data_IF_152680462228
#
_entry.id   IF_152680462228
#
_cell.length_a   1.000
_cell.length_b   1.000
_cell.length_c   1.000
_cell.angle_alpha   90.00
_cell.angle_beta   90.00
_cell.angle_gamma   90.00
#
_symmetry.space_group_name_H-M   'P 1'
#
loop_
_entity.id
_entity.type
_entity.pdbx_description
1 polymer ?
#
# COMPACT_ATOMS: atom_id res chain seq x y z
N UNK A 1 -3.68 -2.60 60.60
CA UNK A 1 -5.45 -3.01 60.07
C UNK A 1 -4.89 -3.34 58.82
N UNK A 2 -4.66 -3.82 57.87
CA UNK A 2 -5.05 -5.10 57.18
C UNK A 2 -6.04 -4.36 56.08
N UNK A 3 -5.98 -4.19 54.97
CA UNK A 3 -6.31 -4.94 53.81
C UNK A 3 -6.10 -5.14 52.71
N UNK A 4 -5.22 -6.58 52.76
CA UNK A 4 -4.54 -6.76 50.76
C UNK A 4 -5.71 -7.50 50.24
N UNK A 5 -6.12 -7.25 48.97
CA UNK A 5 -6.68 -7.90 48.66
C UNK A 5 -6.06 -7.95 47.12
N UNK A 6 -5.71 -9.27 46.71
CA UNK A 6 -4.82 -10.06 45.67
C UNK A 6 -5.45 -10.72 45.25
N UNK A 7 -6.00 -10.24 43.27
CA UNK A 7 -6.63 -10.87 42.60
C UNK A 7 -5.63 -11.71 41.46
N UNK A 8 -5.83 -13.07 41.38
CA UNK A 8 -4.86 -14.24 41.32
C UNK A 8 -5.60 -14.55 40.14
N UNK A 9 -4.94 -14.74 38.36
CA UNK A 9 -4.70 -16.11 37.52
C UNK A 9 -6.33 -15.20 36.90
N UNK A 10 -5.93 -15.94 35.37
CA UNK A 10 -5.49 -16.96 35.08
C UNK A 10 -4.95 -16.54 33.25
N UNK A 11 -3.85 -17.20 32.88
CA UNK A 11 -3.34 -17.48 31.60
C UNK A 11 -3.52 -18.60 30.91
N UNK A 12 -4.21 -18.12 29.75
CA UNK A 12 -4.50 -19.28 28.78
C UNK A 12 -3.50 -19.44 27.60
N UNK A 13 -2.60 -20.04 27.35
CA UNK A 13 -2.10 -20.36 26.15
C UNK A 13 -2.67 -21.19 25.25
N UNK A 14 -2.70 -21.34 24.05
CA UNK A 14 -3.14 -22.42 23.30
C UNK A 14 -2.20 -22.34 22.24
N UNK A 15 -1.31 -23.29 22.53
CA UNK A 15 0.00 -24.12 21.73
C UNK A 15 -0.94 -25.11 20.62
N UNK A 16 -1.52 -24.88 19.21
CA UNK A 16 -1.70 -25.49 18.33
C UNK A 16 -0.01 -25.95 17.30
N UNK A 17 0.45 -27.27 17.44
CA UNK A 17 1.34 -27.82 16.80
C UNK A 17 0.56 -28.95 15.64
N UNK A 18 0.87 -28.12 14.60
CA UNK A 18 0.57 -29.15 13.39
C UNK A 18 2.07 -29.84 12.72
N UNK A 19 1.91 -30.66 13.09
CA UNK A 19 3.26 -31.85 12.98
C UNK A 19 2.57 -32.93 11.87
N UNK A 20 3.05 -33.04 10.31
CA UNK A 20 3.06 -33.86 10.00
C UNK A 20 3.14 -34.42 8.01
N UNK A 21 4.35 -34.33 7.41
CA UNK A 21 4.43 -34.76 6.06
C UNK A 21 5.71 -35.17 5.58
N UNK A 22 6.42 -36.07 5.65
CA UNK A 22 7.05 -35.91 5.11
C UNK A 22 7.17 -36.84 3.32
N UNK A 23 8.05 -36.48 2.24
CA UNK A 23 8.25 -37.19 1.14
C UNK A 23 7.39 -36.80 -0.34
N UNK A 24 7.76 -37.23 -1.24
CA UNK A 24 8.64 -37.84 -2.37
C UNK A 24 8.86 -36.96 -3.21
N UNK A 25 10.50 -36.67 -4.21
CA UNK A 25 10.57 -36.50 -4.97
C UNK A 25 9.77 -37.43 -6.25
N UNK A 26 9.42 -36.50 -7.29
CA UNK A 26 9.53 -37.60 -8.63
C UNK A 26 10.07 -36.96 -9.28
N UNK A 27 11.27 -37.42 -10.00
CA UNK A 27 11.86 -36.89 -11.35
C UNK A 27 11.19 -37.91 -12.49
N UNK A 28 11.27 -37.62 -13.82
CA UNK A 28 10.43 -38.34 -14.48
C UNK A 28 10.99 -37.74 -16.05
N UNK A 29 11.83 -38.68 -15.98
CA UNK A 29 12.92 -38.69 -17.69
C UNK A 29 10.72 -38.89 -18.31
N UNK A 30 11.08 -38.99 -19.69
CA UNK A 30 11.87 -38.84 -20.80
C UNK A 30 10.73 -39.28 -22.46
N UNK A 31 11.11 -38.28 -22.96
CA UNK A 31 10.71 -38.89 -24.89
C UNK A 31 8.79 -38.94 -24.99
N UNK A 32 8.89 -38.20 -25.87
CA UNK A 32 8.72 -38.57 -27.19
C UNK A 32 7.20 -39.02 -27.86
N UNK A 33 6.53 -38.31 -28.93
CA UNK A 33 6.05 -38.65 -30.26
C UNK A 33 5.12 -37.80 -30.35
N UNK A 34 5.29 -37.30 -32.33
CA UNK A 34 4.80 -36.31 -33.03
C UNK A 34 3.07 -36.56 -32.86
N UNK A 35 3.00 -34.88 -33.73
CA UNK A 35 2.44 -35.10 -34.63
C UNK A 35 2.38 -33.71 -35.26
N UNK A 36 3.00 -33.50 -36.33
CA UNK A 36 2.49 -33.96 -37.75
C UNK A 36 1.77 -33.07 -38.55
N UNK A 37 2.25 -32.30 -39.40
CA UNK A 37 1.70 -31.70 -40.90
C UNK A 37 0.98 -31.03 -40.85
N UNK A 38 1.82 -29.68 -41.57
CA UNK A 38 1.17 -29.13 -42.99
C UNK A 38 2.06 -27.67 -43.68
N UNK A 39 2.82 -27.72 -44.04
CA UNK A 39 3.16 -27.54 -45.75
C UNK A 39 3.13 -25.87 -46.02
N UNK A 40 3.87 -26.11 -47.03
CA UNK A 40 3.84 -25.01 -48.10
C UNK A 40 4.17 -23.20 -47.65
N UNK A 41 5.15 -22.56 -48.34
CA UNK A 41 6.21 -22.51 -49.81
C UNK A 41 6.58 -21.45 -49.77
N UNK A 42 7.78 -22.27 -50.50
CA UNK A 42 8.72 -21.34 -51.41
C UNK A 42 8.93 -19.82 -51.04
N UNK A 43 10.39 -19.28 -51.17
CA UNK A 43 11.32 -18.90 -52.62
C UNK A 43 12.44 -18.24 -52.06
N UNK A 44 13.63 -18.22 -52.62
CA UNK A 44 14.52 -16.99 -53.26
C UNK A 44 15.35 -16.71 -52.25
N UNK A 45 17.14 -16.59 -52.23
CA UNK A 45 17.73 -16.07 -52.00
C UNK A 45 18.15 -15.18 -53.27
N UNK A 46 18.43 -14.00 -53.13
CA UNK A 46 20.08 -13.79 -53.49
C UNK A 46 20.64 -12.75 -52.77
N UNK A 47 21.67 -13.30 -52.29
CA UNK A 47 23.19 -12.80 -53.08
C UNK A 47 23.74 -11.31 -53.05
N UNK A 48 24.93 -10.59 -51.86
CA UNK A 48 25.71 -10.34 -52.13
C UNK A 48 25.86 -8.69 -53.03
N UNK A 49 26.68 -7.61 -51.88
CA UNK A 49 27.02 -6.53 -52.64
C UNK A 49 26.94 -5.21 -51.91
N UNK A 50 28.54 -5.26 -50.99
CA UNK A 50 29.11 -4.06 -50.57
C UNK A 50 28.31 -2.44 -50.27
N UNK A 51 28.93 -1.29 -49.13
CA UNK A 51 29.13 -1.13 -48.21
C UNK A 51 28.60 0.42 -49.25
N UNK A 52 28.29 1.34 -48.00
CA UNK A 52 28.84 2.31 -47.42
C UNK A 52 27.85 2.93 -46.79
N UNK A 53 28.27 3.48 -44.95
CA UNK A 53 28.17 4.53 -44.31
C UNK A 53 27.14 5.70 -44.69
N UNK A 54 25.77 6.14 -43.87
CA UNK A 54 25.96 7.19 -43.46
C UNK A 54 25.17 7.01 -41.26
N UNK A 55 25.37 7.83 -40.77
CA UNK A 55 24.80 7.28 -39.76
C UNK A 55 24.13 8.28 -39.16
N UNK A 56 23.32 7.74 -38.14
CA UNK A 56 22.56 8.19 -36.94
C UNK A 56 22.35 7.45 -35.89
N UNK A 57 22.63 6.96 -35.09
CA UNK A 57 22.90 6.23 -33.49
C UNK A 57 22.69 7.12 -32.93
N UNK A 58 21.33 6.57 -32.39
CA UNK A 58 20.67 6.97 -31.06
C UNK A 58 20.77 5.73 -30.50
N UNK A 59 21.87 5.11 -29.77
CA UNK A 59 21.72 4.02 -28.93
C UNK A 59 21.51 4.23 -27.78
N UNK A 60 20.12 4.88 -27.04
CA UNK A 60 20.45 4.87 -25.78
C UNK A 60 20.02 3.50 -24.65
N UNK A 61 21.24 2.52 -24.70
CA UNK A 61 21.05 1.64 -23.49
C UNK A 61 21.59 2.53 -22.11
N UNK A 62 20.94 2.38 -21.28
CA UNK A 62 21.31 2.62 -19.79
C UNK A 62 19.81 2.40 -18.95
N UNK A 63 19.96 0.77 -18.30
CA UNK A 63 19.27 0.10 -17.50
C UNK A 63 19.26 1.38 -15.86
N UNK A 64 18.45 1.58 -15.32
CA UNK A 64 18.29 1.99 -14.15
C UNK A 64 16.73 1.43 -13.65
N UNK A 65 16.98 0.25 -12.88
CA UNK A 65 16.24 0.43 -11.92
C UNK A 65 16.67 1.02 -10.85
N UNK A 66 15.68 2.57 -10.11
CA UNK A 66 15.71 3.60 -9.63
C UNK A 66 14.52 2.69 -8.44
N UNK A 67 14.90 1.93 -7.66
CA UNK A 67 14.45 1.97 -6.00
C UNK A 67 15.08 2.98 -5.52
N UNK A 68 14.06 4.45 -5.44
CA UNK A 68 14.74 5.69 -4.71
C UNK A 68 13.73 6.09 -4.10
N UNK A 69 13.71 5.51 -2.58
CA UNK A 69 12.64 6.20 -1.41
C UNK A 69 13.41 7.43 -1.50
N UNK A 70 12.42 8.45 -1.41
CA UNK A 70 12.12 10.03 -2.13
C UNK A 70 11.59 10.84 -2.50
N UNK A 71 10.35 10.63 -2.83
CA UNK A 71 9.33 10.67 -3.52
C UNK A 71 9.01 11.98 -3.10
N UNK A 72 9.28 13.17 -3.51
CA UNK A 72 8.73 14.18 -3.74
C UNK A 72 7.75 13.99 -4.18
N UNK A 73 6.23 13.67 -3.90
CA UNK A 73 5.11 13.64 -4.92
C UNK A 73 4.57 14.66 -5.82
N UNK A 74 4.65 14.02 -6.83
CA UNK A 74 4.47 14.83 -8.43
C UNK A 74 2.72 15.50 -8.09
N UNK A 75 2.69 16.71 -8.09
CA UNK A 75 1.56 17.68 -7.76
C UNK A 75 0.38 16.84 -8.19
N UNK A 76 -0.73 16.95 -8.06
CA UNK A 76 -1.72 15.63 -8.90
C UNK A 76 -1.64 14.52 -8.61
N UNK A 77 -1.10 13.84 -8.20
CA UNK A 77 -0.97 12.12 -8.28
C UNK A 77 -1.27 11.78 -7.29
N UNK A 78 -2.00 10.96 -6.76
CA UNK A 78 -2.43 10.28 -5.33
C UNK A 78 -1.41 9.24 -4.89
N UNK A 79 -1.48 8.07 -3.91
CA UNK A 79 -0.36 7.67 -3.26
C UNK A 79 -1.25 6.30 -3.08
N UNK A 80 -0.54 5.40 -3.53
CA UNK A 80 -1.01 3.81 -2.66
C UNK A 80 -0.10 3.70 -1.50
N UNK A 81 -0.14 3.86 0.12
CA UNK A 81 0.69 3.09 0.85
C UNK A 81 0.77 1.95 1.11
N UNK A 82 2.01 1.51 1.61
CA UNK A 82 1.81 -0.48 1.69
C UNK A 82 2.56 -0.26 3.00
N UNK A 83 1.90 -0.72 4.03
CA UNK A 83 2.91 -0.89 5.50
C UNK A 83 4.18 -2.05 5.26
N UNK A 84 5.42 -1.90 5.38
CA UNK A 84 6.47 -2.34 5.46
C UNK A 84 6.58 -3.38 6.51
N UNK A 85 6.29 -4.70 5.87
CA UNK A 85 6.04 -5.89 7.36
C UNK A 85 4.67 -5.52 7.71
N UNK A 86 3.56 -5.43 6.85
CA UNK A 86 2.26 -5.45 7.08
C UNK A 86 1.67 -7.00 6.92
N UNK A 87 0.38 -7.31 6.98
CA UNK A 87 -0.38 -8.24 7.11
C UNK A 87 -0.29 -9.00 5.88
N UNK A 88 0.60 -9.95 5.10
CA UNK A 88 0.73 -10.38 4.17
C UNK A 88 -0.64 -10.66 3.16
N UNK A 89 -0.57 -10.18 1.82
CA UNK A 89 -1.76 -10.01 1.00
C UNK A 89 -2.48 -8.85 1.70
N UNK A 90 -2.06 -8.69 2.34
CA UNK A 90 -3.12 -7.29 3.32
C UNK A 90 -2.16 -5.88 3.98
N UNK A 91 -1.47 -5.42 2.27
CA UNK A 91 -0.07 -4.85 3.24
C UNK A 91 -0.33 -3.17 3.14
N UNK A 92 -1.92 -2.85 2.49
CA UNK A 92 -2.55 -1.52 1.63
C UNK A 92 -2.71 -1.01 2.65
N UNK A 93 -3.20 0.91 3.25
CA UNK A 93 -3.67 1.43 3.68
C UNK A 93 -5.27 1.34 2.52
N UNK A 94 -6.32 1.67 3.17
CA UNK A 94 -7.44 1.51 3.31
C UNK A 94 -8.57 2.31 4.08
N UNK A 95 -9.75 3.37 3.30
CA UNK A 95 -10.61 3.58 3.93
C UNK A 95 -11.50 2.99 4.14
N UNK A 96 -12.41 2.36 5.13
CA UNK A 96 -13.56 2.04 5.25
C UNK A 96 -15.22 2.90 5.22
N UNK A 97 -15.90 2.56 5.00
CA UNK A 97 -17.45 3.39 4.45
C UNK A 97 -17.35 3.85 5.99
N UNK A 98 -17.30 3.54 7.53
CA UNK A 98 -17.01 4.21 8.48
C UNK A 98 -15.97 5.52 8.92
N UNK A 99 -15.60 5.71 7.41
CA UNK A 99 -13.72 6.13 7.77
C UNK A 99 -12.07 5.49 8.36
N UNK A 100 -12.54 4.24 8.86
CA UNK A 100 -11.61 3.72 9.81
C UNK A 100 -10.87 3.29 8.88
N UNK A 101 -9.46 3.27 9.00
CA UNK A 101 -8.53 2.96 8.32
C UNK A 101 -7.84 1.61 8.47
N UNK A 102 -7.70 0.77 7.35
CA UNK A 102 -7.73 -0.70 7.57
C UNK A 102 -6.56 -0.97 6.50
N UNK A 103 -5.73 -2.31 6.97
CA UNK A 103 -5.09 -3.05 6.07
C UNK A 103 -5.65 -3.46 5.46
N UNK A 104 -5.36 -4.19 3.46
CA UNK A 104 -5.64 -4.60 3.02
C UNK A 104 -4.95 -5.04 1.48
N UNK A 105 -5.72 -6.13 0.40
CA UNK A 105 -4.21 -6.20 -0.74
C UNK A 105 -4.54 -4.96 -1.41
N UNK A 106 -3.13 -4.65 -1.74
CA UNK A 106 -2.84 -3.21 -2.75
C UNK A 106 -3.63 -3.35 -4.35
N UNK A 107 -4.38 -2.51 -4.51
CA UNK A 107 -4.44 -2.00 -5.60
C UNK A 107 -4.61 -0.52 -6.17
N UNK A 108 -4.08 -0.60 -7.25
CA UNK A 108 -3.47 0.76 -7.53
C UNK A 108 -4.40 1.68 -8.10
N UNK A 109 -5.98 1.14 -8.87
CA UNK A 109 -6.76 2.12 -9.07
C UNK A 109 -7.84 1.53 -8.61
N UNK A 110 -7.98 1.30 -7.33
CA UNK A 110 -9.09 1.75 -6.25
C UNK A 110 -8.99 2.63 -5.60
N UNK A 111 -10.22 3.80 -5.57
CA UNK A 111 -9.94 5.31 -4.87
C UNK A 111 -10.17 5.07 -3.24
N UNK A 112 -10.62 4.11 -2.67
CA UNK A 112 -10.57 3.76 -1.33
C UNK A 112 -9.17 3.25 -0.74
N UNK A 113 -8.22 3.22 -1.78
CA UNK A 113 -6.61 2.49 -1.66
C UNK A 113 -5.68 4.16 -1.46
N UNK A 114 -6.33 5.00 -1.96
CA UNK A 114 -5.36 6.12 -2.81
C UNK A 114 -5.57 7.32 -1.72
N UNK A 115 -4.62 7.80 -1.46
CA UNK A 115 -4.55 9.30 -0.54
C UNK A 115 -3.84 10.30 -1.59
N UNK A 116 -4.57 11.60 -1.60
CA UNK A 116 -3.76 12.88 -2.31
C UNK A 116 -3.12 13.70 -1.21
N UNK A 117 -1.54 13.30 -1.16
CA UNK A 117 -0.84 14.83 -0.42
C UNK A 117 -1.32 15.71 -0.96
N UNK A 118 -1.64 17.06 -0.15
CA UNK A 118 -1.87 18.19 -0.64
C UNK A 118 -1.53 19.43 0.58
N UNK A 119 -1.57 20.56 0.41
CA UNK A 119 -1.30 21.53 0.95
C UNK A 119 -3.09 22.15 2.02
N UNK A 120 -2.66 22.19 2.73
CA UNK A 120 -3.86 23.44 3.22
C UNK A 120 -3.82 24.22 4.27
N UNK A 121 -3.90 25.39 4.33
CA UNK A 121 -3.55 26.67 4.63
C UNK A 121 -2.03 27.05 4.93
N UNK A 122 -1.15 26.18 4.43
CA UNK A 122 0.57 26.29 4.38
C UNK A 122 0.89 24.97 5.23
N UNK A 123 0.18 24.03 5.51
CA UNK A 123 0.28 22.69 6.08
C UNK A 123 0.00 21.56 5.16
N UNK A 124 1.11 20.51 5.44
CA UNK A 124 1.02 19.40 4.81
C UNK A 124 -0.55 18.24 5.16
N UNK A 125 -1.16 18.04 4.27
CA UNK A 125 -2.10 17.10 4.61
C UNK A 125 -2.42 15.76 3.53
N UNK A 126 -3.04 14.91 4.03
CA UNK A 126 -3.52 13.82 3.17
C UNK A 126 -4.89 13.79 2.97
N UNK A 127 -5.28 14.29 1.71
CA UNK A 127 -6.64 13.78 1.51
C UNK A 127 -7.30 13.00 1.36
N UNK A 128 -7.95 12.05 1.50
CA UNK A 128 -8.56 10.69 1.09
C UNK A 128 -9.17 10.80 -0.02
N UNK A 129 -8.80 10.04 -0.97
CA UNK A 129 -9.72 9.73 -2.42
C UNK A 129 -10.99 8.81 -2.81
N UNK A 130 -11.86 9.11 -1.31
CA UNK A 130 -12.95 8.14 -1.49
C UNK A 130 -14.42 9.20 -1.18
N UNK A 131 -15.48 8.64 -1.65
CA UNK A 131 -16.49 9.42 -1.59
C UNK A 131 -16.87 8.34 -0.35
N UNK A 132 -18.15 9.78 0.55
CA UNK A 132 -18.46 9.01 1.88
C UNK A 132 -20.13 8.92 1.32
N UNK A 133 -20.80 8.19 2.35
CA UNK A 133 -22.43 8.17 1.82
C UNK A 133 -23.04 8.30 3.07
N UNK A 134 -24.49 8.94 3.31
CA UNK A 134 -25.32 9.23 4.80
C UNK A 134 -25.10 7.87 5.41
N UNK A 135 -25.38 6.73 5.11
CA UNK A 135 -25.60 5.33 5.88
C UNK A 135 -24.34 4.84 6.87
N UNK A 136 -23.22 5.99 6.57
CA UNK A 136 -22.11 5.31 7.48
C UNK A 136 -21.46 6.10 7.77
N UNK A 137 -21.36 7.35 7.17
CA UNK A 137 -20.36 9.09 7.29
C UNK A 137 -21.16 9.98 7.07
N UNK A 138 -22.71 10.85 7.61
CA UNK A 138 -23.57 11.24 7.04
C UNK A 138 -22.62 13.18 7.48
N UNK A 139 -21.82 13.23 8.49
CA UNK A 139 -20.86 14.09 8.51
C UNK A 139 -19.62 14.24 7.10
N UNK A 140 -19.82 13.20 6.59
CA UNK A 140 -18.55 13.58 5.11
C UNK A 140 -19.41 13.29 4.08
N UNK A 141 -20.08 13.51 3.72
CA UNK A 141 -21.11 13.79 2.91
C UNK A 141 -20.93 14.84 2.15
N UNK A 142 -20.42 15.29 1.20
CA UNK A 142 -20.03 16.40 0.41
C UNK A 142 -19.33 17.39 0.71
N UNK A 143 -18.26 16.63 1.90
CA UNK A 143 -17.15 17.49 2.29
C UNK A 143 -15.60 17.00 1.81
N UNK A 144 -15.12 17.79 1.93
CA UNK A 144 -13.36 16.89 1.46
C UNK A 144 -12.83 16.36 2.75
N UNK A 145 -12.64 15.32 2.66
CA UNK A 145 -11.79 14.27 4.01
C UNK A 145 -10.80 14.39 3.92
N UNK A 146 -9.86 14.24 5.23
CA UNK A 146 -8.37 14.08 5.09
C UNK A 146 -8.61 12.79 6.16
N UNK A 147 -6.74 12.59 6.26
CA UNK A 147 -6.38 11.96 7.11
C UNK A 147 -6.53 12.63 8.68
N UNK A 148 -7.45 12.43 9.74
CA UNK A 148 -7.45 13.21 10.79
C UNK A 148 -6.52 12.24 11.72
N UNK A 149 -6.48 12.76 12.96
CA UNK A 149 -6.38 12.29 14.48
C UNK A 149 -6.66 13.25 15.30
N UNK A 150 -7.91 12.23 15.94
CA UNK A 150 -8.79 13.00 17.22
C UNK A 150 -8.21 12.30 18.36
N UNK A 151 -7.29 12.18 18.99
CA UNK A 151 -6.51 11.71 20.35
C UNK A 151 -6.37 10.51 20.29
N UNK A 152 -6.73 9.55 19.64
CA UNK A 152 -6.90 8.13 19.57
C UNK A 152 -6.71 7.40 18.97
N UNK A 153 -7.29 7.74 17.39
CA UNK A 153 -7.07 6.94 16.29
C UNK A 153 -6.77 7.86 14.89
N UNK A 154 -6.38 7.54 13.92
CA UNK A 154 -6.44 7.78 12.81
C UNK A 154 -7.83 7.10 12.00
N UNK A 155 -8.16 8.24 11.32
CA UNK A 155 -9.58 8.17 10.29
C UNK A 155 -9.57 8.94 9.42
N UNK A 156 -10.62 8.81 8.31
CA UNK A 156 -11.10 10.10 7.80
C UNK A 156 -12.05 10.97 8.43
N UNK A 157 -11.57 12.08 8.93
CA UNK A 157 -12.19 13.42 8.93
C UNK A 157 -12.22 14.53 8.02
N UNK A 158 -13.30 15.39 8.21
CA UNK A 158 -13.71 16.46 7.33
C UNK A 158 -12.41 17.82 7.86
N UNK A 159 -11.83 17.73 6.18
CA UNK A 159 -10.44 18.49 6.59
C UNK A 159 -10.17 20.11 7.44
N UNK A 160 -11.80 21.05 7.39
CA UNK A 160 -12.30 21.67 7.69
C UNK A 160 -12.74 21.52 9.77
N UNK A 161 -12.32 20.38 9.69
CA UNK A 161 -11.95 20.40 11.38
C UNK A 161 -11.39 21.22 12.15
N UNK A 162 -12.07 21.26 13.22
CA UNK A 162 -11.32 22.49 14.52
C UNK A 162 -10.37 21.64 15.21
N UNK A 163 -11.01 20.37 15.60
CA UNK A 163 -10.68 19.84 16.96
C UNK A 163 -10.06 18.22 16.46
N UNK A 164 -9.43 18.23 15.18
CA UNK A 164 -8.48 16.79 15.06
C UNK A 164 -7.28 17.56 14.39
N UNK A 165 -6.22 16.69 14.66
CA UNK A 165 -4.61 17.49 13.52
C UNK A 165 -4.76 16.49 12.49
N UNK A 166 -4.47 17.16 11.82
CA UNK A 166 -4.37 16.71 9.99
C UNK A 166 -3.15 15.69 9.74
N UNK A 167 -3.16 14.50 9.63
CA UNK A 167 -2.07 13.56 9.71
C UNK A 167 -1.12 13.58 8.31
N UNK A 168 0.27 13.77 8.29
CA UNK A 168 1.23 14.11 7.34
C UNK A 168 1.86 12.72 7.06
N UNK A 169 1.77 12.51 5.38
CA UNK A 169 3.43 11.51 5.56
C UNK A 169 4.49 12.24 5.02
N UNK A 170 5.36 11.83 5.83
CA UNK A 170 6.93 12.53 6.03
C UNK A 170 7.66 11.50 4.51
N UNK A 171 7.25 10.70 4.04
CA UNK A 171 7.86 10.46 3.15
C UNK A 171 8.13 8.37 3.72
N UNK A 172 7.68 7.95 4.73
CA UNK A 172 8.26 6.99 5.57
C UNK A 172 6.89 6.86 6.36
N UNK A 173 6.52 7.59 7.39
CA UNK A 173 5.63 7.19 8.19
C UNK A 173 4.49 8.64 8.26
N UNK A 174 3.37 7.91 8.83
CA UNK A 174 1.95 8.92 8.98
C UNK A 174 2.44 9.25 10.37
N UNK A 175 1.98 10.40 10.71
CA UNK A 175 2.17 11.31 11.67
C UNK A 175 1.12 12.66 11.76
N UNK A 176 0.70 12.89 12.64
CA UNK A 176 0.12 14.05 13.69
C UNK A 176 0.99 14.78 14.00
N UNK A 177 0.54 16.31 13.95
CA UNK A 177 1.64 17.32 14.61
C UNK A 177 1.73 16.99 15.96
N UNK A 178 1.08 16.28 16.36
CA UNK A 178 1.33 16.17 18.27
C UNK A 178 2.48 15.24 17.94
N UNK A 179 2.89 14.33 16.89
CA UNK A 179 3.49 13.44 17.25
C UNK A 179 3.47 12.24 17.35
N UNK A 180 1.72 11.56 17.58
CA UNK A 180 1.39 10.68 17.68
C UNK A 180 1.20 10.05 16.12
N UNK A 181 1.52 8.50 15.75
CA UNK A 181 2.00 7.87 14.21
C UNK A 181 0.79 6.74 14.17
N UNK A 182 1.01 6.49 13.10
CA UNK A 182 0.78 5.16 12.60
C UNK A 182 1.29 4.11 13.51
N UNK A 183 1.14 3.06 14.26
CA UNK A 183 1.58 2.19 14.55
C UNK A 183 1.67 0.69 13.98
N UNK A 184 1.24 0.38 12.69
CA UNK A 184 0.82 -0.48 11.65
C UNK A 184 -0.52 -1.01 11.95
N UNK A 185 -0.98 -2.54 12.40
CA UNK A 185 -2.66 -2.94 12.04
C UNK A 185 -2.58 -4.10 13.29
N UNK A 186 -3.74 -4.10 13.66
CA UNK A 186 -3.95 -5.27 14.89
C UNK A 186 -4.44 -6.41 14.37
N UNK A 187 -4.77 -7.46 14.90
CA UNK A 187 -4.95 -8.66 14.33
C UNK A 187 -6.53 -8.56 13.54
N UNK A 188 -7.20 -7.91 13.25
CA UNK A 188 -8.40 -8.02 12.48
C UNK A 188 -8.08 -6.43 11.64
N UNK A 189 -6.60 -6.51 11.18
CA UNK A 189 -6.20 -5.60 10.24
C UNK A 189 -6.22 -3.86 10.55
N UNK A 190 -6.67 -3.62 11.32
CA UNK A 190 -7.47 -2.51 12.10
C UNK A 190 -6.16 -1.40 12.40
N UNK A 191 -5.77 0.03 11.56
CA UNK A 191 -4.47 0.86 12.18
C UNK A 191 -5.01 0.82 13.55
N UNK A 192 -3.67 0.55 14.27
CA UNK A 192 -3.41 1.20 15.77
C UNK A 192 -2.20 2.32 15.47
N UNK A 193 -2.38 3.17 16.51
CA UNK A 193 -1.95 4.59 16.88
C UNK A 193 -1.27 4.52 18.29
N UNK A 194 0.00 5.01 17.73
CA UNK A 194 1.13 5.23 18.94
C UNK A 194 0.80 6.32 19.20
N UNK A 195 0.11 7.14 20.20
CA UNK A 195 -0.13 8.43 20.87
C UNK A 195 1.25 9.00 21.36
N UNK A 196 2.35 8.37 21.46
CA UNK A 196 3.40 8.64 21.95
C UNK A 196 4.38 9.06 20.80
N UNK A 197 4.19 8.68 19.80
CA UNK A 197 5.05 8.56 18.51
C UNK A 197 6.11 7.67 18.48
N UNK A 198 6.34 6.80 19.48
CA UNK A 198 7.43 6.19 19.66
C UNK A 198 8.06 5.10 18.95
N UNK A 199 7.17 3.96 18.07
CA UNK A 199 6.87 2.96 17.60
C UNK A 199 6.02 3.22 16.32
N UNK A 200 6.82 3.94 15.29
CA UNK A 200 5.72 3.70 14.43
C UNK A 200 6.44 2.94 12.96
N UNK A 201 4.90 2.52 12.46
CA UNK A 201 5.09 1.62 11.17
C UNK A 201 5.60 2.86 10.09
N UNK A 202 6.67 1.75 8.99
CA UNK A 202 7.42 2.13 8.00
C UNK A 202 6.45 2.42 6.67
N UNK A 203 5.81 2.82 5.88
CA UNK A 203 5.16 2.81 4.43
C UNK A 203 5.88 2.99 3.58
N UNK A 204 5.79 2.16 1.93
CA UNK A 204 6.03 2.03 0.95
C UNK A 204 5.22 3.03 0.12
N UNK A 205 5.75 3.88 -0.26
CA UNK A 205 4.37 5.22 -1.33
C UNK A 205 4.48 4.34 -2.84
N UNK A 206 3.43 3.57 -3.75
CA UNK A 206 3.36 3.89 -5.10
C UNK A 206 2.81 5.10 -5.05
N UNK A 207 3.33 6.01 -6.22
CA UNK A 207 2.69 7.33 -6.93
C UNK A 207 2.13 6.67 -7.95
N UNK A 208 0.60 7.10 -8.15
CA UNK A 208 -0.72 6.34 -9.01
C UNK A 208 -1.36 7.55 -9.66
N UNK A 209 -1.88 7.55 -10.82
CA UNK A 209 -3.09 8.25 -11.40
C UNK A 209 -4.58 8.10 -10.44
N UNK A 210 -4.86 9.20 -9.83
CA UNK A 210 -6.06 9.46 -9.23
C UNK A 210 -7.18 8.74 -9.75
N UNK A 211 -7.80 8.01 -9.02
CA UNK A 211 -9.22 7.07 -9.24
C UNK A 211 -9.90 8.17 -8.91
N UNK A 212 -11.05 7.89 -9.53
CA UNK A 212 -12.38 9.00 -9.24
C UNK A 212 -12.86 8.74 -7.82
N UNK A 213 -13.16 9.32 -7.02
CA UNK A 213 -14.05 9.19 -5.34
C UNK A 213 -15.39 8.61 -5.85
#
# INVERSE_FOLDING_TARGET
MKFINVFFLAASASAIAIDRGHVSTARSTGLEEAASLLSRHHAGRPANGQSNRNGNGNASKAKQGGNSNTGTVAAGNTLVLKEVNGVPGNECLTFRNNGEIVDAACVNTAADRQITPTTLNGNSVLRVQRSFTAGFRPDLVDVTACVGFNGTHFRAEDCAASNIELVQFDGTALRAPSGACAQGHDGAAQMVVDTTGANCATFQSTSVTPTAP
#
